data_IF_468706253946
#
_entry.id   IF_468706253946
#
_cell.length_a   1.000
_cell.length_b   1.000
_cell.length_c   1.000
_cell.angle_alpha   90.00
_cell.angle_beta   90.00
_cell.angle_gamma   90.00
#
_symmetry.space_group_name_H-M   'P 1'
#
loop_
_entity.id
_entity.type
_entity.pdbx_description
1 polymer ?
#
# COMPACT_ATOMS: atom_id res chain seq x y z
N UNK A 1 -61.74 51.27 -30.32
CA UNK A 1 -60.47 51.27 -29.61
C UNK A 1 -60.20 50.48 -28.42
N UNK A 2 -59.60 49.41 -29.21
CA UNK A 2 -59.39 48.36 -27.59
C UNK A 2 -58.11 48.21 -27.58
N UNK A 3 -57.79 48.87 -26.32
CA UNK A 3 -56.25 48.54 -26.27
C UNK A 3 -55.87 46.84 -24.84
N UNK A 4 -55.10 46.34 -25.68
CA UNK A 4 -54.74 45.49 -25.07
C UNK A 4 -53.32 45.32 -23.96
N UNK A 5 -53.28 45.08 -23.06
CA UNK A 5 -52.32 45.03 -22.34
C UNK A 5 -51.43 43.57 -22.25
N UNK A 6 -49.86 43.35 -22.06
CA UNK A 6 -49.47 42.62 -22.13
C UNK A 6 -48.95 41.74 -20.80
N UNK A 7 -49.55 40.74 -20.84
CA UNK A 7 -49.28 39.42 -19.32
C UNK A 7 -48.16 39.41 -19.40
N UNK A 8 -47.25 39.94 -18.11
CA UNK A 8 -46.04 39.45 -17.94
C UNK A 8 -45.79 37.97 -17.25
N UNK A 9 -45.50 37.09 -17.72
CA UNK A 9 -44.69 35.60 -17.00
C UNK A 9 -43.61 35.63 -16.78
N UNK A 10 -43.66 35.80 -15.11
CA UNK A 10 -42.35 35.68 -14.03
C UNK A 10 -42.20 34.43 -14.78
N UNK A 11 -40.99 33.83 -14.56
CA UNK A 11 -40.57 32.46 -14.92
C UNK A 11 -39.98 32.06 -13.25
N UNK A 12 -40.19 31.52 -12.53
CA UNK A 12 -39.34 31.11 -11.65
C UNK A 12 -38.29 30.10 -11.74
N UNK A 13 -37.18 30.34 -11.85
CA UNK A 13 -35.94 29.38 -12.10
C UNK A 13 -35.91 28.50 -10.69
N UNK A 14 -35.93 27.44 -10.74
CA UNK A 14 -35.51 27.28 -9.56
C UNK A 14 -34.59 26.14 -9.70
N UNK A 15 -33.38 26.30 -8.82
CA UNK A 15 -32.09 25.95 -9.21
C UNK A 15 -31.81 24.34 -8.20
N UNK A 16 -32.14 23.31 -8.80
CA UNK A 16 -32.36 22.21 -7.95
C UNK A 16 -30.60 22.50 -7.47
N UNK A 17 -30.13 22.33 -6.64
CA UNK A 17 -28.60 21.96 -5.88
C UNK A 17 -28.68 20.07 -5.63
N UNK A 18 -28.12 19.92 -6.82
CA UNK A 18 -27.62 18.35 -7.17
C UNK A 18 -26.90 18.29 -5.65
N UNK A 19 -26.97 17.22 -4.42
CA UNK A 19 -26.23 16.82 -3.71
C UNK A 19 -25.25 15.99 -4.28
N UNK A 20 -24.16 15.90 -4.35
CA UNK A 20 -23.26 14.92 -4.83
C UNK A 20 -23.17 14.81 -3.54
N UNK A 21 -23.44 12.78 -3.18
CA UNK A 21 -23.32 12.31 -1.99
C UNK A 21 -22.13 11.41 -2.22
N UNK A 22 -20.75 12.26 -1.71
CA UNK A 22 -19.80 11.67 -1.62
C UNK A 22 -19.56 10.50 -0.52
N UNK A 23 -19.57 9.30 -1.60
CA UNK A 23 -19.41 7.82 -0.83
C UNK A 23 -18.17 7.60 0.16
N UNK A 24 -18.35 7.23 1.07
CA UNK A 24 -16.94 7.47 1.98
C UNK A 24 -16.45 6.55 1.13
N UNK A 25 -15.07 5.88 0.43
CA UNK A 25 -14.30 4.89 0.14
C UNK A 25 -14.51 4.31 1.08
N UNK A 26 -14.77 2.83 1.06
CA UNK A 26 -14.28 2.26 2.70
C UNK A 26 -13.01 1.61 2.53
N UNK A 27 -12.50 2.25 4.00
CA UNK A 27 -10.90 2.09 4.22
C UNK A 27 -10.87 0.23 3.98
N UNK A 28 -9.79 0.32 3.02
CA UNK A 28 -9.23 -1.32 2.50
C UNK A 28 -8.98 -1.85 3.63
N UNK A 29 -9.46 -3.16 3.68
CA UNK A 29 -8.64 -3.80 4.41
C UNK A 29 -7.67 -4.37 4.53
N UNK A 30 -7.37 -3.57 6.27
CA UNK A 30 -5.41 -4.34 6.59
C UNK A 30 -4.53 -2.74 6.63
N UNK A 31 -5.24 -1.37 6.37
CA UNK A 31 -4.34 0.01 7.35
C UNK A 31 -4.86 0.46 8.22
N UNK A 32 -4.13 0.30 9.31
CA UNK A 32 -3.97 1.41 10.19
C UNK A 32 -3.32 2.90 10.53
N UNK A 33 -3.61 3.61 10.24
CA UNK A 33 -3.05 4.56 10.70
C UNK A 33 -2.57 5.19 12.14
N UNK A 34 -1.19 5.23 12.37
CA UNK A 34 -0.32 5.25 13.84
C UNK A 34 0.31 6.38 13.69
N UNK A 35 -0.34 7.48 14.19
CA UNK A 35 0.34 8.93 14.04
C UNK A 35 1.03 9.38 13.14
N UNK A 36 0.37 9.42 11.83
CA UNK A 36 0.81 9.88 10.42
C UNK A 36 1.57 8.50 9.83
N UNK A 37 1.59 7.63 10.85
CA UNK A 37 2.33 6.19 9.51
C UNK A 37 1.60 5.67 9.28
N UNK A 38 1.66 4.67 7.67
CA UNK A 38 1.15 3.82 7.67
C UNK A 38 1.82 2.40 8.09
N UNK A 39 0.33 1.78 8.45
CA UNK A 39 0.63 0.28 9.27
C UNK A 39 -0.03 -0.46 8.65
N UNK A 40 0.43 -1.89 8.71
CA UNK A 40 -0.24 -2.97 8.13
C UNK A 40 0.01 -4.30 9.22
N UNK A 41 -0.46 -5.18 9.23
CA UNK A 41 -0.48 -6.65 9.65
C UNK A 41 0.17 -7.27 8.71
N UNK A 42 1.30 -8.00 9.35
CA UNK A 42 2.01 -9.51 8.45
C UNK A 42 1.06 -10.39 7.91
N UNK A 43 0.27 -10.68 8.27
CA UNK A 43 -0.69 -11.62 7.81
C UNK A 43 -1.42 -11.13 5.86
N UNK A 44 -1.25 -9.79 6.35
CA UNK A 44 -2.21 -9.15 5.19
C UNK A 44 -1.38 -8.85 3.99
N UNK A 45 -0.11 -9.18 4.05
CA UNK A 45 1.15 -9.31 2.64
C UNK A 45 0.69 -10.55 2.04
N UNK A 46 0.37 -9.99 0.60
CA UNK A 46 -0.20 -11.18 -0.18
C UNK A 46 0.63 -11.60 -1.53
N UNK A 47 1.02 -10.93 -1.70
CA UNK A 47 2.65 -11.48 -2.82
C UNK A 47 4.22 -10.28 -2.17
N UNK A 48 5.29 -10.77 -3.00
CA UNK A 48 6.53 -10.13 -2.60
C UNK A 48 7.31 -10.26 -4.05
N UNK A 49 8.20 -9.33 -4.19
CA UNK A 49 9.27 -9.12 -5.32
C UNK A 49 10.88 -8.89 -4.73
N UNK A 50 11.48 -8.88 -5.12
CA UNK A 50 12.90 -8.50 -5.06
C UNK A 50 13.52 -8.26 -5.91
N UNK A 51 14.24 -7.26 -6.49
CA UNK A 51 15.31 -6.84 -7.11
C UNK A 51 16.89 -7.19 -7.30
N UNK A 52 16.79 -7.06 -6.19
CA UNK A 52 17.97 -7.27 -5.45
C UNK A 52 18.13 -8.26 -4.15
N UNK A 53 19.63 -8.56 -3.80
CA UNK A 53 19.45 -8.96 -2.50
C UNK A 53 19.39 -7.85 -1.32
N UNK A 54 18.86 -7.03 -1.07
CA UNK A 54 18.77 -5.98 -0.33
C UNK A 54 17.40 -5.13 -0.04
N UNK A 55 16.75 -5.29 -0.65
CA UNK A 55 15.42 -4.82 -1.40
C UNK A 55 14.10 -5.71 -1.36
N UNK A 56 13.18 -5.84 0.01
CA UNK A 56 12.43 -6.52 -0.51
C UNK A 56 10.73 -5.27 -0.88
N UNK A 57 10.21 -5.96 -1.88
CA UNK A 57 8.91 -5.19 -2.30
C UNK A 57 7.84 -5.90 -1.55
N UNK A 58 6.73 -5.52 -0.88
CA UNK A 58 5.50 -6.52 -0.27
C UNK A 58 4.79 -5.86 -0.70
N UNK A 59 3.57 -6.18 -1.45
CA UNK A 59 2.15 -6.36 -1.61
C UNK A 59 1.12 -6.50 -0.36
N UNK A 60 0.65 -5.07 -0.13
CA UNK A 60 -0.12 -4.90 1.36
C UNK A 60 -1.78 -5.54 0.69
N UNK A 61 -2.62 -6.33 1.00
CA UNK A 61 -4.16 -6.46 0.11
C UNK A 61 -3.81 -6.62 -0.74
N UNK A 62 -4.37 -5.46 -1.59
CA UNK A 62 -4.88 -5.58 -3.14
C UNK A 62 -3.84 -4.40 -3.28
N UNK A 63 -3.93 -3.39 -3.21
CA UNK A 63 -3.31 -1.86 -4.20
C UNK A 63 -1.77 -1.44 -3.41
N UNK A 64 -1.56 -1.88 -2.17
CA UNK A 64 -0.18 -0.71 -1.31
C UNK A 64 1.05 -1.90 -1.41
N UNK A 65 1.87 -0.99 -1.72
CA UNK A 65 3.31 -1.73 -2.15
C UNK A 65 4.10 -1.34 -0.81
N UNK A 66 4.77 -2.02 -0.35
CA UNK A 66 5.62 -1.33 0.33
C UNK A 66 7.44 -1.51 0.10
N UNK A 67 8.05 -1.06 0.35
CA UNK A 67 9.68 -1.42 0.13
C UNK A 67 10.31 -1.83 1.50
N UNK A 68 10.82 -2.83 1.51
CA UNK A 68 11.74 -3.11 2.83
C UNK A 68 13.06 -3.29 2.71
N UNK A 69 13.98 -2.32 3.61
CA UNK A 69 15.15 -2.71 3.10
C UNK A 69 15.89 -3.13 4.29
N UNK A 70 16.88 -3.89 4.11
CA UNK A 70 17.19 -5.47 4.75
C UNK A 70 18.55 -5.04 5.03
N UNK A 71 18.98 -5.36 6.77
CA UNK A 71 20.00 -5.49 6.99
C UNK A 71 21.32 -6.25 6.30
N UNK A 72 22.14 -5.41 5.36
CA UNK A 72 22.85 -6.87 5.09
C UNK A 72 22.38 -7.37 3.50
N UNK A 73 23.23 -8.22 3.32
CA UNK A 73 22.89 -8.98 2.11
C UNK A 73 22.22 -10.27 2.33
N UNK A 74 20.76 -10.53 1.77
CA UNK A 74 19.85 -11.88 2.00
C UNK A 74 20.43 -12.69 0.48
N UNK A 75 21.16 -13.80 0.47
CA UNK A 75 21.11 -14.34 -0.31
C UNK A 75 20.34 -14.97 -1.05
N UNK A 76 20.43 -14.98 -2.50
CA UNK A 76 18.81 -15.64 -3.69
C UNK A 76 17.90 -14.72 -3.19
N UNK A 77 17.81 -13.75 -2.51
CA UNK A 77 16.26 -13.18 -2.38
C UNK A 77 15.78 -12.81 -3.73
N UNK A 78 15.85 -12.72 -4.47
CA UNK A 78 15.77 -12.22 -5.98
C UNK A 78 15.14 -13.39 -6.89
N UNK A 79 15.97 -15.18 -6.36
CA UNK A 79 15.49 -15.82 -6.83
C UNK A 79 14.28 -16.82 -6.00
N UNK A 80 14.31 -16.21 -4.99
CA UNK A 80 12.83 -16.79 -3.92
C UNK A 80 11.40 -16.40 -5.04
N UNK A 81 11.14 -17.46 -5.83
CA UNK A 81 9.57 -17.71 -6.03
C UNK A 81 8.68 -17.93 -5.24
N UNK A 82 8.96 -18.64 -4.67
CA UNK A 82 7.47 -19.45 -3.42
C UNK A 82 7.57 -19.27 -2.40
N UNK A 83 8.30 -18.58 -1.28
CA UNK A 83 7.92 -18.65 0.17
C UNK A 83 8.60 -17.84 1.12
N UNK A 84 8.59 -16.40 1.58
CA UNK A 84 9.07 -15.51 2.71
C UNK A 84 7.99 -15.75 3.23
N UNK A 85 8.85 -15.70 4.68
CA UNK A 85 7.90 -15.20 6.39
C UNK A 85 8.47 -13.86 7.17
N UNK A 86 7.80 -13.26 7.09
CA UNK A 86 7.83 -11.68 7.98
C UNK A 86 7.57 -12.19 9.51
N UNK A 87 8.71 -12.38 9.79
CA UNK A 87 8.27 -12.62 12.02
C UNK A 87 8.66 -11.17 12.72
N UNK A 88 7.37 -11.30 13.04
CA UNK A 88 8.18 -9.28 13.84
C UNK A 88 8.05 -9.83 15.62
N UNK A 89 9.09 -9.34 16.40
CA UNK A 89 9.25 -10.04 17.47
C UNK A 89 8.82 -9.68 18.79
N UNK A 90 7.76 -8.15 18.24
CA UNK A 90 6.93 -7.17 18.91
C UNK A 90 5.77 -7.66 18.82
N UNK A 91 4.56 -7.06 17.75
CA UNK A 91 3.34 -7.22 17.36
C UNK A 91 3.19 -7.56 16.17
N UNK A 92 2.79 -8.18 15.57
CA UNK A 92 2.12 -8.27 14.21
C UNK A 92 1.61 -7.28 13.34
N UNK A 93 1.95 -5.95 13.81
CA UNK A 93 2.09 -5.02 13.39
C UNK A 93 3.06 -4.62 12.87
N UNK A 94 3.03 -4.32 11.65
CA UNK A 94 4.41 -3.56 10.85
C UNK A 94 3.91 -1.71 10.61
N UNK A 95 4.84 -0.73 11.33
CA UNK A 95 4.51 0.17 10.64
C UNK A 95 5.96 0.89 9.87
N UNK A 96 5.87 1.91 8.89
CA UNK A 96 6.60 2.78 8.45
C UNK A 96 7.62 3.29 9.41
N UNK A 97 8.78 3.38 9.00
CA UNK A 97 10.37 3.54 10.04
C UNK A 97 11.49 2.97 9.49
N UNK A 98 12.26 3.59 10.34
CA UNK A 98 13.72 2.76 10.51
C UNK A 98 13.14 1.96 12.20
N UNK A 99 14.67 1.11 12.45
CA UNK A 99 14.77 0.12 13.49
C UNK A 99 13.36 -1.01 13.73
N UNK A 100 13.04 -1.78 12.58
CA UNK A 100 11.88 -2.45 13.20
C UNK A 100 12.92 -3.86 13.12
N UNK A 101 11.60 -4.24 14.53
CA UNK A 101 11.92 -5.66 14.97
C UNK A 101 11.01 -6.55 14.10
N UNK A 102 11.80 -6.82 12.59
CA UNK A 102 10.91 -7.44 11.80
C UNK A 102 11.74 -8.48 11.26
N UNK A 103 12.01 -9.73 10.46
CA UNK A 103 12.90 -10.66 9.96
C UNK A 103 12.11 -10.87 9.03
N UNK A 104 12.60 -11.08 7.66
CA UNK A 104 12.30 -11.85 6.80
C UNK A 104 13.11 -13.13 6.71
N UNK A 105 12.28 -14.68 6.85
CA UNK A 105 12.77 -15.42 7.18
C UNK A 105 12.67 -15.74 5.22
N UNK A 106 13.93 -16.12 4.75
CA UNK A 106 14.28 -16.61 3.02
C UNK A 106 14.70 -18.17 3.30
N UNK A 107 14.11 -19.30 2.24
CA UNK A 107 15.18 -20.30 1.79
C UNK A 107 16.63 -19.87 1.67
N UNK A 108 17.46 -20.95 1.86
CA UNK A 108 19.22 -20.71 1.56
C UNK A 108 19.22 -22.34 1.55
N UNK A 109 19.83 -22.08 -0.04
CA UNK A 109 20.03 -23.64 -0.75
C UNK A 109 20.68 -24.74 0.56
N UNK A 110 22.10 -23.80 1.00
CA UNK A 110 23.12 -24.32 1.63
C UNK A 110 22.94 -24.55 3.10
N UNK A 111 21.81 -23.56 3.52
CA UNK A 111 21.60 -23.97 5.14
C UNK A 111 20.49 -23.99 5.15
N UNK A 112 19.48 -24.09 4.66
CA UNK A 112 18.00 -24.42 4.86
C UNK A 112 17.48 -23.17 4.67
N UNK A 113 17.66 -22.44 5.90
CA UNK A 113 16.80 -21.23 6.25
C UNK A 113 17.79 -19.89 6.66
N UNK A 114 17.44 -18.75 5.74
CA UNK A 114 17.96 -17.49 6.47
C UNK A 114 17.58 -16.30 7.02
N UNK A 115 17.96 -15.54 7.97
CA UNK A 115 17.27 -14.72 8.49
C UNK A 115 17.84 -13.06 7.88
N UNK A 116 16.90 -12.60 7.73
CA UNK A 116 17.15 -11.40 6.82
C UNK A 116 16.65 -9.72 7.97
N UNK A 117 17.19 -9.49 8.82
CA UNK A 117 16.56 -8.18 9.80
C UNK A 117 16.40 -7.00 8.30
N UNK A 118 15.29 -6.79 9.17
CA UNK A 118 14.45 -5.48 7.92
C UNK A 118 15.17 -3.89 8.60
N UNK A 119 15.77 -3.25 8.41
CA UNK A 119 15.91 -1.81 8.78
C UNK A 119 15.19 -0.95 8.98
N UNK A 120 14.29 -0.40 7.65
CA UNK A 120 13.27 0.26 7.47
C UNK A 120 12.22 -0.35 6.31
N UNK A 121 11.23 0.05 6.75
CA UNK A 121 9.74 0.05 5.72
C UNK A 121 9.87 1.30 5.58
N UNK A 122 8.81 1.55 3.92
CA UNK A 122 8.32 2.52 3.50
C UNK A 122 7.01 2.59 2.33
N UNK A 123 5.93 2.76 2.58
CA UNK A 123 5.03 2.72 1.79
C UNK A 123 5.44 3.32 0.25
N UNK A 124 4.86 2.84 -1.00
CA UNK A 124 5.41 3.86 -2.20
C UNK A 124 3.71 4.58 -2.65
N UNK A 125 4.50 5.54 -3.07
CA UNK A 125 3.32 5.90 -3.73
C UNK A 125 3.04 4.98 -5.45
N UNK A 126 2.02 5.52 -5.90
CA UNK A 126 1.76 4.85 -7.45
C UNK A 126 2.64 5.20 -8.32
N UNK A 127 3.22 5.75 -8.31
CA UNK A 127 3.82 6.39 -9.39
C UNK A 127 5.26 5.88 -9.19
N UNK A 128 5.76 5.14 -8.05
CA UNK A 128 6.84 4.76 -7.86
C UNK A 128 6.73 3.51 -7.91
N UNK A 129 5.45 3.00 -7.46
CA UNK A 129 5.50 1.40 -8.10
C UNK A 129 5.06 1.20 -9.44
N UNK A 130 4.90 2.30 -9.94
CA UNK A 130 4.71 2.17 -11.57
C UNK A 130 5.86 2.28 -12.63
N UNK A 131 6.87 2.89 -11.37
CA UNK A 131 8.36 2.95 -12.00
C UNK A 131 9.21 1.45 -11.78
N UNK A 132 8.95 0.32 -10.86
CA UNK A 132 10.07 -0.49 -10.46
C UNK A 132 9.68 -1.50 -11.76
N UNK A 133 11.35 -1.64 -12.08
CA UNK A 133 11.23 -2.68 -12.63
C UNK A 133 10.21 -3.97 -12.68
N UNK A 134 9.99 -4.74 -13.91
CA UNK A 134 9.04 -5.54 -14.12
C UNK A 134 8.92 -7.17 -13.08
N UNK A 135 10.46 -7.38 -12.49
CA UNK A 135 11.05 -8.41 -11.81
C UNK A 135 10.52 -8.02 -10.14
N UNK A 136 10.68 -6.28 -9.97
CA UNK A 136 10.63 -6.22 -8.57
C UNK A 136 8.99 -5.27 -8.34
N UNK A 137 8.37 -6.07 -9.36
CA UNK A 137 6.33 -5.50 -9.08
C UNK A 137 6.06 -6.66 -8.52
N UNK A 138 5.26 -6.92 -6.79
CA UNK A 138 4.79 -7.58 -6.49
C UNK A 138 3.60 -8.29 -6.52
#
# INVERSE_FOLDING_TARGET
MKTLAPAVFAFAAAMAVSATADTPASPGVGQTRMHGKSCFWARDVSNFAAHDDKTLYLRVGVRDVYAASLFGTCFNLSWVHSRIALVSHDTSLICEGPNLDVDVIAPDPGIGRQRCPITSIRKLTPTEVSALPKDAQP
#
